data_IF_632597394144
#
_entry.id   IF_632597394144
#
_cell.length_a   1.000
_cell.length_b   1.000
_cell.length_c   1.000
_cell.angle_alpha   90.00
_cell.angle_beta   90.00
_cell.angle_gamma   90.00
#
_symmetry.space_group_name_H-M   'P 1'
#
loop_
_entity.id
_entity.type
_entity.pdbx_description
1 polymer ?
#
# COMPACT_ATOMS: atom_id res chain seq x y z
N UNK A 1 40.05 23.35 -4.03
CA UNK A 1 38.87 24.07 -4.05
C UNK A 1 37.57 23.38 -4.63
N UNK A 2 36.60 22.24 -4.43
CA UNK A 2 35.93 21.94 -5.18
C UNK A 2 34.84 21.96 -4.69
N UNK A 3 34.47 22.78 -5.64
CA UNK A 3 32.65 23.85 -5.62
C UNK A 3 31.90 22.35 -5.66
N UNK A 4 30.97 21.98 -4.44
CA UNK A 4 29.78 21.08 -5.11
C UNK A 4 28.52 22.29 -5.17
N UNK A 5 28.77 22.26 -6.81
CA UNK A 5 27.40 22.73 -7.49
C UNK A 5 25.83 21.74 -7.01
N UNK A 6 25.35 22.51 -6.56
CA UNK A 6 23.64 21.90 -6.54
C UNK A 6 22.88 22.03 -7.65
N UNK A 7 22.94 20.65 -8.38
CA UNK A 7 22.53 20.04 -9.05
C UNK A 7 20.79 21.02 -8.58
N UNK A 8 20.08 21.12 -9.82
CA UNK A 8 18.80 21.39 -9.09
C UNK A 8 17.47 19.83 -9.56
N UNK A 9 17.75 19.29 -8.94
CA UNK A 9 17.00 18.10 -8.44
C UNK A 9 15.78 18.66 -8.28
N UNK A 10 14.70 19.60 -9.27
CA UNK A 10 13.02 19.86 -9.20
C UNK A 10 12.31 17.93 -8.92
N UNK A 11 13.05 17.29 -8.37
CA UNK A 11 12.39 16.13 -8.87
C UNK A 11 12.45 15.38 -7.58
N UNK A 12 13.39 15.37 -6.50
CA UNK A 12 13.69 14.67 -5.49
C UNK A 12 13.17 15.01 -4.41
N UNK A 13 12.02 15.04 -3.71
CA UNK A 13 11.76 15.63 -2.60
C UNK A 13 10.52 14.43 -2.11
N UNK A 14 10.83 13.18 -2.34
CA UNK A 14 10.21 12.10 -1.66
C UNK A 14 10.84 11.23 -0.52
N UNK A 15 12.26 11.21 -0.25
CA UNK A 15 12.81 10.77 0.15
C UNK A 15 13.19 10.88 2.03
N UNK A 16 12.14 10.78 2.60
CA UNK A 16 11.91 11.60 3.54
C UNK A 16 10.83 10.97 4.70
N UNK A 17 10.46 9.95 4.00
CA UNK A 17 9.45 8.93 4.15
C UNK A 17 10.12 7.44 4.37
N UNK A 18 11.48 7.21 4.14
CA UNK A 18 11.80 6.22 4.03
C UNK A 18 12.38 5.62 5.67
N UNK A 19 11.76 6.60 6.59
CA UNK A 19 12.25 5.70 7.88
C UNK A 19 10.99 5.76 8.52
N UNK A 20 9.27 5.68 8.12
CA UNK A 20 8.14 5.57 9.00
C UNK A 20 6.74 4.86 8.14
N UNK A 21 7.12 4.26 7.01
CA UNK A 21 6.13 3.74 6.25
C UNK A 21 5.96 4.22 4.86
N UNK A 22 5.39 3.73 4.07
CA UNK A 22 5.18 3.94 2.82
C UNK A 22 3.65 5.01 3.10
N UNK A 23 3.85 6.28 2.42
CA UNK A 23 2.42 7.20 3.34
C UNK A 23 1.54 7.15 2.24
N UNK A 24 1.70 6.40 1.34
CA UNK A 24 0.26 5.77 0.67
C UNK A 24 -0.44 4.15 1.08
N UNK A 25 0.13 4.15 2.18
CA UNK A 25 0.03 2.10 2.29
C UNK A 25 -1.16 2.40 3.50
N UNK A 26 -2.72 2.40 2.85
CA UNK A 26 -3.53 2.20 4.08
C UNK A 26 -3.83 0.31 4.56
N UNK A 27 -4.27 0.56 5.65
CA UNK A 27 -4.66 -0.56 6.26
C UNK A 27 -5.88 -1.34 6.30
N UNK A 28 -6.26 -2.33 5.79
CA UNK A 28 -7.58 -2.72 5.49
C UNK A 28 -7.94 -3.85 6.15
N UNK A 29 -8.85 -3.72 7.32
CA UNK A 29 -9.02 -4.41 8.49
C UNK A 29 -11.05 -5.28 8.58
N UNK A 30 -10.69 -6.20 8.85
CA UNK A 30 -12.46 -6.89 9.29
C UNK A 30 -13.22 -7.05 7.74
N UNK A 31 -11.36 -7.88 7.15
CA UNK A 31 -11.92 -8.74 6.14
C UNK A 31 -12.68 -9.95 6.38
N UNK A 32 -13.71 -10.52 5.77
CA UNK A 32 -14.07 -11.83 5.78
C UNK A 32 -13.35 -12.56 5.23
N UNK A 33 -13.47 -13.88 6.26
CA UNK A 33 -12.55 -15.00 5.81
C UNK A 33 -12.41 -15.70 4.75
N UNK A 34 -13.76 -15.78 3.89
CA UNK A 34 -14.18 -16.28 2.74
C UNK A 34 -13.80 -15.10 1.23
N UNK A 35 -12.85 -13.75 1.77
CA UNK A 35 -12.48 -12.81 0.69
C UNK A 35 -11.22 -13.29 0.21
N UNK A 36 -11.31 -12.86 -1.06
CA UNK A 36 -9.84 -13.41 -1.91
C UNK A 36 -8.82 -12.19 -1.74
N UNK A 37 -7.50 -12.60 -2.11
CA UNK A 37 -6.59 -11.18 -2.41
C UNK A 37 -6.78 -10.35 -3.55
N UNK A 38 -7.47 -11.48 -4.90
CA UNK A 38 -8.28 -11.36 -5.85
C UNK A 38 -9.28 -10.24 -5.76
N UNK A 39 -10.52 -10.02 -4.95
CA UNK A 39 -11.49 -9.66 -4.59
C UNK A 39 -11.39 -8.23 -4.14
N UNK A 40 -10.10 -7.74 -3.02
CA UNK A 40 -9.68 -7.18 -2.99
C UNK A 40 -9.14 -5.87 -3.40
N UNK A 41 -8.36 -6.52 -4.85
CA UNK A 41 -7.80 -6.16 -5.51
C UNK A 41 -8.65 -5.56 -6.79
N UNK A 42 -9.58 -5.78 -7.06
CA UNK A 42 -10.66 -5.26 -7.67
C UNK A 42 -11.41 -4.17 -6.93
N UNK A 43 -11.97 -4.80 -5.92
CA UNK A 43 -12.45 -3.60 -4.88
C UNK A 43 -11.36 -1.79 -5.11
N UNK A 44 -10.02 -2.34 -4.92
CA UNK A 44 -9.56 -1.29 -4.69
C UNK A 44 -8.82 -1.02 -5.87
N UNK A 45 -9.26 -1.21 -7.05
CA UNK A 45 -8.54 -0.74 -8.69
C UNK A 45 -10.41 -0.01 -8.58
N UNK A 46 -11.07 0.04 -8.13
CA UNK A 46 -12.15 1.37 -8.74
C UNK A 46 -11.61 2.72 -7.88
N UNK A 47 -10.22 2.68 -6.98
CA UNK A 47 -10.10 4.12 -6.28
C UNK A 47 -8.83 4.72 -7.55
N UNK A 48 -8.03 3.51 -7.67
CA UNK A 48 -6.56 3.51 -8.75
C UNK A 48 -5.84 2.73 -8.84
N UNK A 49 -5.05 3.21 -9.34
CA UNK A 49 -3.90 2.01 -9.36
C UNK A 49 -2.45 1.69 -8.30
N UNK A 50 -2.61 0.61 -7.56
CA UNK A 50 -2.04 -0.13 -7.08
C UNK A 50 -0.33 0.04 -7.18
N UNK A 51 0.05 0.33 -6.47
CA UNK A 51 1.76 -0.10 -6.53
C UNK A 51 2.43 -1.23 -5.68
N UNK A 52 1.26 -1.36 -4.38
CA UNK A 52 1.81 -3.14 -3.93
C UNK A 52 0.65 -3.56 -2.87
N UNK A 53 0.19 -4.50 -3.05
CA UNK A 53 -0.98 -5.01 -2.19
C UNK A 53 -0.26 -6.80 -1.44
N UNK A 54 -0.22 -6.40 0.34
CA UNK A 54 0.15 -7.13 0.90
C UNK A 54 -0.87 -7.61 1.22
N UNK A 55 -1.47 -9.00 1.14
CA UNK A 55 -2.49 -9.45 1.79
C UNK A 55 -2.19 -10.73 2.58
N UNK A 56 -2.12 -11.32 3.79
CA UNK A 56 -1.12 -12.14 4.57
C UNK A 56 -2.23 -13.85 4.78
N UNK A 57 -1.64 -14.26 4.27
CA UNK A 57 -2.50 -15.57 5.04
C UNK A 57 -1.77 -16.59 6.46
N UNK A 58 -2.33 -17.08 6.82
CA UNK A 58 -1.81 -18.51 7.91
C UNK A 58 -1.25 -19.46 7.03
N UNK A 59 0.24 -19.17 7.83
CA UNK A 59 0.99 -19.87 6.92
C UNK A 59 1.08 -21.55 7.97
N UNK A 60 0.02 -21.29 8.82
CA UNK A 60 0.21 -22.72 9.87
C UNK A 60 -0.76 -22.73 10.62
N UNK A 61 -0.71 -24.43 11.17
CA UNK A 61 -2.14 -24.90 11.68
C UNK A 61 -3.41 -24.77 11.07
N UNK A 62 -4.51 -25.05 11.96
CA UNK A 62 -5.96 -25.52 11.33
C UNK A 62 -6.55 -24.67 10.35
N UNK A 63 -6.22 -23.33 10.16
CA UNK A 63 -6.31 -21.80 9.30
C UNK A 63 -5.82 -22.27 8.17
N UNK A 64 -4.49 -22.92 8.15
CA UNK A 64 -3.07 -22.66 7.35
C UNK A 64 -4.04 -22.42 5.62
N UNK A 65 -3.61 -21.15 4.58
CA UNK A 65 -3.65 -20.63 3.22
C UNK A 65 -5.38 -20.09 3.72
N UNK A 66 -5.87 -19.99 4.74
CA UNK A 66 -6.93 -19.10 4.82
C UNK A 66 -6.60 -17.47 5.33
N UNK A 67 -7.51 -16.46 4.98
CA UNK A 67 -6.96 -15.36 5.10
C UNK A 67 -7.30 -14.74 6.50
N UNK A 68 -6.07 -13.89 6.95
CA UNK A 68 -5.66 -13.20 8.54
C UNK A 68 -7.00 -12.19 8.49
N UNK A 69 -7.65 -12.34 7.80
CA UNK A 69 -8.66 -10.69 7.91
C UNK A 69 -8.36 -9.45 7.93
N UNK A 70 -7.02 -9.06 7.63
CA UNK A 70 -6.67 -7.76 6.66
C UNK A 70 -5.75 -7.95 6.10
N UNK A 71 -5.33 -6.89 5.19
CA UNK A 71 -4.84 -6.71 3.96
C UNK A 71 -3.68 -5.05 4.35
N UNK A 72 -3.16 -4.50 3.22
CA UNK A 72 -2.11 -2.77 2.83
C UNK A 72 -2.15 -3.22 1.80
N UNK A 73 -2.46 -2.15 1.34
CA UNK A 73 -2.88 -1.30 0.03
C UNK A 73 -2.10 0.00 -0.15
N UNK A 74 -0.70 -0.19 -1.26
CA UNK A 74 -0.12 0.70 -1.84
C UNK A 74 -0.56 1.51 -2.88
N UNK A 75 -1.16 3.11 -2.85
CA UNK A 75 -1.38 3.41 -4.11
C UNK A 75 -0.34 3.83 -4.78
N UNK A 76 -0.09 3.81 -6.18
CA UNK A 76 1.29 4.56 -6.58
C UNK A 76 0.85 6.07 -6.75
N UNK A 77 -0.50 6.60 -6.75
CA UNK A 77 -0.86 8.01 -6.41
C UNK A 77 -1.35 8.52 -4.84
N UNK A 78 -1.02 9.68 -4.41
CA UNK A 78 -1.68 10.09 -3.46
C UNK A 78 -2.81 10.25 -3.08
N UNK A 79 -3.70 10.86 -4.31
CA UNK A 79 -4.99 11.07 -4.69
C UNK A 79 -5.72 10.19 -4.73
N UNK A 80 -5.12 9.21 -5.22
CA UNK A 80 -6.04 7.39 -5.21
C UNK A 80 -5.75 7.21 -3.64
N UNK A 81 -4.95 7.28 -3.17
CA UNK A 81 -4.99 6.95 -1.37
C UNK A 81 -5.61 7.72 -0.76
N UNK A 82 -6.32 9.18 -0.69
CA UNK A 82 -7.28 10.35 -0.57
C UNK A 82 -8.21 9.58 -0.95
N UNK A 83 -8.88 9.36 -2.20
CA UNK A 83 -10.10 8.73 -2.35
C UNK A 83 -10.54 7.47 -1.56
N UNK A 84 -9.83 6.64 -1.76
CA UNK A 84 -9.96 4.89 -0.66
C UNK A 84 -9.99 5.30 0.29
N UNK A 85 -9.05 6.23 1.11
CA UNK A 85 -9.20 6.24 2.58
C UNK A 85 -10.40 7.40 3.08
N UNK A 86 -11.55 7.63 2.16
CA UNK A 86 -12.95 8.93 2.32
C UNK A 86 -13.95 8.01 2.60
N UNK A 87 -14.46 6.58 2.18
CA UNK A 87 -14.83 5.64 2.36
C UNK A 87 -15.14 5.17 3.49
#
# INVERSE_FOLDING_TARGET
>A
MATITCFNTSGICSDLTEMNGDPHRIWLGCLPKCITEFSVLQLAKQFGELSDLYFPVHKTGDMQGSTVGYCFLTYRLVDDDMKAWKV
#
